data_IF_591785495110
#
_entry.id   IF_591785495110
#
_cell.length_a   1.000
_cell.length_b   1.000
_cell.length_c   1.000
_cell.angle_alpha   90.00
_cell.angle_beta   90.00
_cell.angle_gamma   90.00
#
_symmetry.space_group_name_H-M   'P 1'
#
loop_
_entity.id
_entity.type
_entity.pdbx_description
1 polymer ?
#
# COMPACT_ATOMS: atom_id res chain seq x y z
N UNK A 1 57.83 2.20 32.88
CA UNK A 1 56.37 1.82 33.76
C UNK A 1 55.41 2.93 31.76
N UNK A 2 54.97 1.98 30.67
CA UNK A 2 53.88 2.74 30.07
C UNK A 2 52.81 2.39 30.01
N UNK A 3 52.33 3.34 29.84
CA UNK A 3 51.20 3.63 29.99
C UNK A 3 50.37 3.08 28.41
N UNK A 4 50.01 1.78 28.75
CA UNK A 4 48.72 1.68 27.73
C UNK A 4 47.55 2.42 27.77
N UNK A 5 47.22 3.32 27.06
CA UNK A 5 46.09 4.32 26.82
C UNK A 5 45.19 3.26 25.98
N UNK A 6 44.38 3.21 26.40
CA UNK A 6 43.25 1.81 25.77
C UNK A 6 41.64 3.14 25.29
N UNK A 7 41.52 3.47 23.93
CA UNK A 7 41.00 4.35 23.44
C UNK A 7 39.24 3.69 23.06
N UNK A 8 38.43 3.57 24.13
CA UNK A 8 37.31 3.41 23.33
C UNK A 8 36.44 4.20 22.38
N UNK A 9 36.77 3.51 20.93
CA UNK A 9 35.51 4.16 20.08
C UNK A 9 34.08 3.55 20.36
N UNK A 10 33.40 3.94 21.09
CA UNK A 10 32.30 3.66 21.47
C UNK A 10 31.61 4.22 19.88
N UNK A 11 31.24 3.45 19.17
CA UNK A 11 30.41 3.25 17.78
C UNK A 11 29.07 2.96 18.35
N UNK A 12 28.38 4.47 18.35
CA UNK A 12 26.38 4.00 18.55
C UNK A 12 26.34 3.75 17.12
N UNK A 13 25.37 2.24 16.87
CA UNK A 13 24.43 2.69 15.64
C UNK A 13 23.49 3.05 15.59
N UNK A 14 23.58 4.04 15.08
CA UNK A 14 22.34 4.96 14.45
C UNK A 14 21.58 4.25 13.87
N UNK A 15 20.50 3.37 14.54
CA UNK A 15 19.05 3.44 13.43
C UNK A 15 18.69 4.26 13.01
N UNK A 16 18.98 4.72 11.90
CA UNK A 16 18.21 5.68 10.47
C UNK A 16 17.03 5.01 10.16
N UNK A 17 16.00 5.25 11.25
CA UNK A 17 14.76 5.32 10.51
C UNK A 17 14.18 5.99 9.40
N UNK A 18 13.73 5.08 8.32
CA UNK A 18 13.94 5.62 7.02
C UNK A 18 12.66 7.23 7.20
N UNK A 19 13.01 8.12 6.74
CA UNK A 19 11.97 9.82 6.78
C UNK A 19 10.85 8.51 5.83
N UNK A 20 9.79 9.11 6.19
CA UNK A 20 8.86 9.07 5.37
C UNK A 20 8.54 10.23 3.97
N UNK A 21 8.46 9.22 3.24
CA UNK A 21 8.15 10.09 1.87
C UNK A 21 6.91 10.21 1.37
N UNK A 22 6.23 11.33 2.16
CA UNK A 22 4.52 11.26 1.57
C UNK A 22 4.38 11.72 0.00
N UNK A 23 3.05 10.89 -0.45
CA UNK A 23 2.74 10.97 -1.65
C UNK A 23 1.70 11.70 -2.05
N UNK A 24 0.93 12.46 -2.80
CA UNK A 24 0.02 13.39 -3.09
C UNK A 24 -1.13 12.52 -4.05
N UNK A 25 -0.22 11.92 -4.84
CA UNK A 25 -0.85 10.96 -6.22
C UNK A 25 0.02 9.62 -6.24
N UNK A 26 -0.26 8.63 -6.91
CA UNK A 26 0.28 7.63 -7.37
C UNK A 26 0.09 7.60 -9.12
N UNK A 27 0.40 6.19 -10.24
CA UNK A 27 0.36 5.91 -11.25
C UNK A 27 -0.20 5.12 -11.23
N UNK A 28 -0.81 4.24 -12.19
CA UNK A 28 -1.30 3.15 -12.72
C UNK A 28 -0.24 2.86 -14.36
N UNK A 29 0.43 2.02 -14.22
CA UNK A 29 1.57 1.70 -15.88
C UNK A 29 1.35 0.64 -16.18
N UNK A 30 2.07 0.27 -16.66
CA UNK A 30 2.45 -1.64 -17.21
C UNK A 30 1.53 -1.80 -18.23
N UNK A 31 0.55 -3.28 -18.00
CA UNK A 31 -0.08 -3.48 -18.89
C UNK A 31 -1.50 -3.32 -19.05
N UNK A 32 -1.20 -1.37 -19.10
CA UNK A 32 -2.24 -1.19 -19.68
C UNK A 32 -2.69 -0.43 -20.94
N UNK A 33 -3.71 -0.17 -21.05
CA UNK A 33 -3.76 0.56 -22.62
C UNK A 33 -2.97 1.84 -22.59
N UNK A 34 -3.16 2.96 -21.00
CA UNK A 34 -2.94 4.01 -21.00
C UNK A 34 -2.69 4.10 -19.56
N UNK A 35 -1.54 4.66 -19.53
CA UNK A 35 -1.26 5.41 -17.94
C UNK A 35 -1.76 6.03 -17.27
N UNK A 36 -1.78 6.25 -16.44
CA UNK A 36 -2.52 7.27 -15.26
C UNK A 36 -2.28 7.72 -14.24
N UNK A 37 -2.14 8.71 -13.75
CA UNK A 37 -1.95 9.03 -12.78
C UNK A 37 -3.09 9.62 -11.75
N UNK A 38 -3.61 8.94 -10.37
CA UNK A 38 -4.81 9.11 -9.48
C UNK A 38 -4.16 10.23 -8.48
N UNK A 39 -4.78 11.24 -8.42
CA UNK A 39 -4.99 12.03 -7.59
C UNK A 39 -5.66 12.25 -5.91
N UNK A 40 -5.21 12.44 -4.93
CA UNK A 40 -6.54 13.11 -3.68
C UNK A 40 -7.67 13.36 -4.32
N UNK A 41 -7.79 14.56 -5.33
CA UNK A 41 -9.04 14.69 -5.88
C UNK A 41 -9.56 13.49 -6.93
N UNK A 42 -9.10 12.87 -7.48
CA UNK A 42 -9.50 11.73 -8.11
C UNK A 42 -10.04 10.76 -7.18
N UNK A 43 -9.41 10.49 -6.28
CA UNK A 43 -9.80 9.48 -5.12
C UNK A 43 -11.21 10.05 -4.60
N UNK A 44 -11.75 11.45 -4.40
CA UNK A 44 -12.78 12.33 -3.34
C UNK A 44 -13.84 11.95 -4.32
N UNK A 45 -13.59 11.26 -5.69
CA UNK A 45 -14.76 11.17 -6.81
C UNK A 45 -15.45 9.81 -6.39
N UNK A 46 -14.47 8.75 -6.19
CA UNK A 46 -15.03 7.26 -5.95
C UNK A 46 -15.86 7.20 -4.41
N UNK A 47 -16.58 5.78 -4.52
CA UNK A 47 -17.61 6.22 -3.02
C UNK A 47 -16.77 6.04 -2.14
N UNK A 48 -16.75 6.87 -0.67
CA UNK A 48 -16.25 6.61 -0.01
C UNK A 48 -16.86 5.34 1.20
N UNK A 49 -15.77 4.62 1.72
CA UNK A 49 -16.72 2.97 2.64
C UNK A 49 -16.02 3.24 3.98
N UNK A 50 -17.06 3.28 5.04
CA UNK A 50 -16.64 2.87 6.01
C UNK A 50 -16.08 1.56 6.54
N UNK A 51 -14.81 1.28 6.65
CA UNK A 51 -14.08 -0.07 7.24
C UNK A 51 -14.16 -0.29 8.35
N UNK A 52 -14.51 0.70 9.26
CA UNK A 52 -14.51 0.32 11.24
C UNK A 52 -12.86 0.13 11.64
N UNK A 53 -12.72 -0.75 12.52
CA UNK A 53 -11.60 -0.44 12.81
C UNK A 53 -10.08 -2.08 12.58
N UNK A 54 -9.02 -1.75 12.40
CA UNK A 54 -8.11 -2.54 11.26
C UNK A 54 -6.70 -3.10 12.64
N UNK A 55 -6.81 -3.89 12.54
CA UNK A 55 -5.80 -4.52 13.74
C UNK A 55 -4.75 -4.77 12.55
N UNK A 56 -3.57 -4.28 13.37
CA UNK A 56 -2.03 -4.06 12.10
C UNK A 56 -1.63 -5.46 13.19
N UNK A 57 -0.87 -6.38 12.89
CA UNK A 57 0.00 -7.40 13.20
C UNK A 57 1.01 -7.72 12.17
N UNK A 58 2.35 -8.33 12.97
CA UNK A 58 3.57 -8.61 12.43
C UNK A 58 3.45 -9.80 11.39
N UNK A 59 4.60 -10.59 10.87
CA UNK A 59 4.21 -11.67 9.98
C UNK A 59 4.36 -13.16 10.92
N UNK A 60 4.53 -12.81 11.95
CA UNK A 60 3.92 -14.02 13.14
C UNK A 60 2.71 -13.99 13.29
N UNK A 61 1.83 -12.82 13.44
CA UNK A 61 0.37 -12.48 13.97
C UNK A 61 0.73 -11.68 15.52
N UNK A 62 1.67 -11.40 16.00
CA UNK A 62 1.48 -10.68 17.10
C UNK A 62 1.05 -9.48 16.55
N UNK A 63 0.32 -8.85 17.47
CA UNK A 63 -0.16 -7.34 17.57
C UNK A 63 0.94 -6.33 17.60
N UNK A 64 0.52 -5.40 17.11
CA UNK A 64 1.46 -3.97 16.74
C UNK A 64 0.90 -2.53 17.24
N UNK A 65 -0.37 -2.39 16.36
CA UNK A 65 -1.37 -1.84 16.77
C UNK A 65 -2.86 -1.92 16.26
N UNK A 66 -3.90 -0.59 16.44
CA UNK A 66 -4.94 -0.80 16.04
C UNK A 66 -5.33 0.55 15.41
N UNK A 67 -5.94 0.76 14.28
CA UNK A 67 -6.12 1.99 13.21
C UNK A 67 -7.85 1.73 13.67
N UNK A 68 -8.59 3.34 13.70
CA UNK A 68 -9.80 3.45 14.11
C UNK A 68 -10.47 4.29 13.08
N UNK A 69 -11.92 4.20 12.79
CA UNK A 69 -12.28 4.77 11.85
C UNK A 69 -11.92 5.34 10.97
N UNK A 70 -11.70 4.17 10.01
CA UNK A 70 -11.20 3.71 9.35
C UNK A 70 -12.23 4.45 7.90
N UNK A 71 -11.54 5.18 7.37
CA UNK A 71 -12.85 5.06 5.51
C UNK A 71 -11.73 4.82 4.56
N UNK A 72 -11.92 4.18 3.41
CA UNK A 72 -11.12 4.49 2.73
C UNK A 72 -12.41 4.16 1.10
N UNK A 73 -11.74 4.07 -0.30
CA UNK A 73 -12.27 4.13 -1.13
C UNK A 73 -11.74 2.47 -1.60
N UNK A 74 -12.60 1.42 -2.55
CA UNK A 74 -12.25 0.51 -3.20
C UNK A 74 -11.11 0.36 -3.86
N UNK A 75 -10.22 -0.31 -3.96
CA UNK A 75 -8.94 -0.13 -4.90
C UNK A 75 -10.07 -0.92 -6.53
N UNK A 76 -10.57 -1.91 -6.52
CA UNK A 76 -11.54 -1.90 -7.81
C UNK A 76 -12.07 -0.73 -8.42
N UNK A 77 -12.78 0.38 -7.34
CA UNK A 77 -13.16 1.07 -8.05
C UNK A 77 -12.41 2.00 -9.03
N UNK A 78 -10.96 2.47 -8.49
CA UNK A 78 -10.08 3.02 -8.75
C UNK A 78 -9.65 2.51 -9.88
N UNK A 79 -9.72 0.84 -10.03
CA UNK A 79 -9.22 0.26 -11.01
C UNK A 79 -10.24 0.38 -12.89
N UNK A 80 -11.12 0.23 -11.98
CA UNK A 80 -12.50 0.22 -13.01
C UNK A 80 -12.23 1.11 -14.34
N UNK A 81 -11.58 2.57 -14.32
CA UNK A 81 -11.58 2.90 -15.17
C UNK A 81 -9.82 2.23 -16.48
N UNK A 82 -9.44 1.48 -15.91
CA UNK A 82 -8.05 0.82 -16.10
C UNK A 82 -8.70 -0.10 -17.47
N UNK A 83 -8.26 0.23 -18.34
CA UNK A 83 -8.29 -0.87 -19.83
C UNK A 83 -6.76 -1.77 -19.82
N UNK A 84 -7.13 -2.83 -19.34
CA UNK A 84 -5.81 -3.94 -19.32
C UNK A 84 -5.70 -3.91 -20.96
N UNK A 85 -4.33 -3.93 -21.44
CA UNK A 85 -3.40 -4.66 -22.57
C UNK A 85 -3.35 -5.77 -22.74
N UNK A 86 -4.42 -7.54 -22.67
CA UNK A 86 -3.78 -8.06 -22.92
C UNK A 86 -4.79 -8.58 -24.33
N UNK A 87 -3.79 -9.62 -24.91
CA UNK A 87 -4.82 -9.54 -26.25
C UNK A 87 -6.26 -10.88 -25.91
N UNK A 88 -5.99 -11.50 -24.83
CA UNK A 88 -7.12 -12.71 -24.74
C UNK A 88 -8.22 -12.42 -23.10
N UNK A 89 -9.02 -12.36 -23.11
CA UNK A 89 -9.72 -12.59 -21.58
C UNK A 89 -9.72 -13.30 -20.66
N UNK A 90 -8.78 -14.49 -20.91
CA UNK A 90 -8.54 -15.75 -20.13
C UNK A 90 -6.91 -15.34 -19.47
N UNK A 91 -6.54 -14.49 -20.31
CA UNK A 91 -4.80 -14.30 -19.83
C UNK A 91 -4.57 -12.50 -18.54
N UNK A 92 -6.53 -12.20 -18.12
CA UNK A 92 -6.73 -11.51 -16.93
C UNK A 92 -6.29 -12.34 -15.80
N UNK A 93 -6.38 -13.31 -15.52
CA UNK A 93 -6.06 -14.20 -14.66
C UNK A 93 -4.71 -14.41 -14.16
N UNK A 94 -3.77 -13.68 -15.12
CA UNK A 94 -2.37 -14.33 -15.30
C UNK A 94 -1.85 -12.63 -14.74
N UNK A 95 -2.63 -11.67 -14.77
CA UNK A 95 -1.97 -10.36 -14.23
C UNK A 95 -2.19 -10.42 -12.79
N UNK A 96 -1.26 -9.43 -12.03
CA UNK A 96 -1.12 -9.30 -11.15
C UNK A 96 -0.45 -7.60 -10.97
N UNK A 97 -0.59 -7.10 -9.76
CA UNK A 97 -0.59 -5.37 -9.73
C UNK A 97 0.59 -5.22 -8.43
N UNK A 98 1.72 -4.71 -8.72
CA UNK A 98 2.65 -4.58 -7.90
C UNK A 98 2.65 -2.79 -7.44
N UNK A 99 2.29 -2.98 -6.27
CA UNK A 99 1.74 -1.51 -5.52
C UNK A 99 3.19 -1.59 -4.59
N UNK A 100 3.97 -0.16 -5.36
CA UNK A 100 5.12 0.11 -4.55
C UNK A 100 4.90 1.21 -3.49
N UNK A 101 5.35 1.72 -2.40
CA UNK A 101 5.73 3.14 -1.72
C UNK A 101 6.66 3.73 -2.22
N UNK A 102 6.82 5.35 -1.55
CA UNK A 102 8.06 6.09 -2.35
C UNK A 102 9.28 5.53 -1.91
N UNK A 103 9.36 4.86 -0.45
CA UNK A 103 10.98 4.03 -0.09
C UNK A 103 11.07 2.69 -0.86
N UNK A 104 10.01 2.55 -1.76
CA UNK A 104 10.86 1.27 -2.42
C UNK A 104 9.93 -0.05 -1.95
N UNK A 105 9.08 -0.13 -1.18
CA UNK A 105 8.54 -1.04 -0.65
C UNK A 105 7.35 -1.59 -0.87
N UNK A 106 7.38 -2.42 -1.58
CA UNK A 106 6.33 -3.39 -2.66
C UNK A 106 5.74 -4.65 -2.00
N UNK A 107 4.26 -4.35 -2.44
CA UNK A 107 3.07 -5.61 -2.21
C UNK A 107 2.32 -5.67 -3.41
N UNK A 108 2.24 -7.17 -3.55
CA UNK A 108 1.18 -7.74 -4.63
C UNK A 108 -0.33 -8.30 -4.23
N UNK A 109 -1.19 -7.73 -4.87
CA UNK A 109 -2.18 -8.55 -5.49
C UNK A 109 -2.13 -9.30 -6.76
N UNK A 110 -2.63 -10.42 -7.10
CA UNK A 110 -3.34 -11.04 -8.07
C UNK A 110 -5.11 -10.31 -8.97
N UNK A 111 -5.10 -10.80 -10.02
CA UNK A 111 -6.00 -10.34 -10.16
C UNK A 111 -6.84 -11.22 -10.04
N UNK A 112 -7.26 -12.15 -9.74
CA UNK A 112 -7.66 -13.07 -9.22
C UNK A 112 -8.16 -12.71 -7.89
N UNK A 113 -7.31 -12.92 -7.03
CA UNK A 113 -7.52 -12.09 -5.78
C UNK A 113 -8.55 -10.90 -5.66
N UNK A 114 -8.53 -9.96 -6.54
CA UNK A 114 -9.30 -9.05 -6.24
C UNK A 114 -10.33 -8.82 -6.89
N UNK A 115 -10.45 -10.07 -8.42
CA UNK A 115 -11.89 -9.48 -9.27
C UNK A 115 -12.68 -11.05 -8.71
N UNK A 116 -11.89 -12.15 -8.11
CA UNK A 116 -12.87 -13.57 -7.88
C UNK A 116 -12.70 -13.93 -6.58
N UNK A 117 -12.30 -13.11 -5.51
CA UNK A 117 -12.36 -13.46 -4.05
C UNK A 117 -13.00 -12.40 -3.10
N UNK A 118 -13.52 -12.77 -1.49
CA UNK A 118 -14.11 -11.76 -1.41
C UNK A 118 -12.56 -10.39 -0.66
N UNK A 119 -11.88 -10.94 -0.89
CA UNK A 119 -10.46 -9.89 -0.34
C UNK A 119 -10.82 -8.60 -1.56
N UNK A 120 -11.19 -8.62 -2.80
CA UNK A 120 -10.85 -7.66 -3.38
C UNK A 120 -12.42 -6.66 -3.07
N UNK A 121 -13.14 -7.34 -2.51
CA UNK A 121 -14.09 -6.22 -1.66
C UNK A 121 -13.78 -5.71 -0.76
N UNK A 122 -12.14 -5.95 -0.01
CA UNK A 122 -11.84 -5.37 1.13
C UNK A 122 -10.88 -4.93 1.14
N UNK A 123 -10.42 -4.38 -0.43
CA UNK A 123 -9.03 -3.73 -0.56
C UNK A 123 -9.23 -2.39 -0.77
N UNK A 124 -8.47 -1.13 0.20
CA UNK A 124 -8.78 -0.07 0.27
C UNK A 124 -7.30 0.66 0.21
N UNK A 125 -7.80 1.95 -0.78
CA UNK A 125 -7.24 3.02 -0.28
C UNK A 125 -7.44 3.81 0.57
N UNK A 126 -6.95 3.98 1.52
CA UNK A 126 -7.76 4.91 3.06
C UNK A 126 -7.60 6.61 2.81
N UNK A 127 -8.79 7.33 2.80
CA UNK A 127 -8.76 8.16 2.84
C UNK A 127 -9.31 9.09 4.00
N UNK A 128 -9.33 8.23 5.32
CA UNK A 128 -9.90 8.75 6.75
C UNK A 128 -8.83 7.75 7.71
N UNK A 129 -8.26 8.02 8.92
CA UNK A 129 -7.87 7.28 9.62
C UNK A 129 -7.49 7.89 10.82
N UNK A 130 -8.00 7.17 11.91
CA UNK A 130 -8.45 7.95 13.52
C UNK A 130 -9.00 9.46 13.32
N UNK A 131 -10.01 9.17 12.66
CA UNK A 131 -10.64 11.25 12.56
C UNK A 131 -9.90 11.86 11.73
N UNK A 132 -9.10 11.60 11.25
CA UNK A 132 -7.99 12.88 10.65
C UNK A 132 -8.16 11.89 9.46
N UNK A 133 -7.97 13.49 8.16
CA UNK A 133 -8.01 12.84 6.68
C UNK A 133 -6.47 12.68 6.19
N UNK A 134 -6.71 11.37 5.13
CA UNK A 134 -4.75 11.01 4.48
C UNK A 134 -4.17 12.36 4.23
N UNK A 135 -4.48 13.21 3.58
CA UNK A 135 -3.46 14.20 3.24
C UNK A 135 -2.98 14.83 4.27
N UNK A 136 -3.68 14.98 5.75
CA UNK A 136 -2.75 15.23 6.93
C UNK A 136 -1.93 14.29 7.53
N UNK A 137 -1.48 13.35 7.47
CA UNK A 137 -0.94 12.17 7.72
C UNK A 137 0.70 12.43 7.13
N UNK A 138 1.74 11.67 7.55
CA UNK A 138 2.65 11.98 6.92
C UNK A 138 3.10 10.45 6.24
N UNK A 139 2.47 9.44 6.32
CA UNK A 139 1.85 8.33 5.73
C UNK A 139 0.42 8.34 4.94
N UNK A 140 0.00 9.17 4.01
CA UNK A 140 -0.73 9.52 3.17
C UNK A 140 -0.58 8.41 2.42
N UNK A 141 -2.14 8.32 1.41
CA UNK A 141 -2.26 7.21 0.47
C UNK A 141 -1.76 5.57 0.92
N UNK A 142 -2.41 5.47 2.19
CA UNK A 142 -2.27 3.84 2.95
C UNK A 142 -2.93 3.31 1.96
N UNK A 143 -2.48 1.62 1.88
CA UNK A 143 -3.64 0.98 1.58
C UNK A 143 -3.41 -0.39 2.69
N UNK A 144 -4.41 -0.69 2.83
CA UNK A 144 -4.95 -2.04 3.60
C UNK A 144 -5.61 -2.97 2.81
N UNK A 145 -5.86 -4.26 2.89
CA UNK A 145 -6.61 -5.15 2.42
C UNK A 145 -7.01 -5.89 4.44
N UNK A 146 -8.37 -6.04 4.49
CA UNK A 146 -9.20 -6.04 5.56
C UNK A 146 -9.22 -7.71 5.91
N UNK A 147 -9.15 -8.30 5.03
CA UNK A 147 -9.48 -9.74 5.15
C UNK A 147 -8.07 -10.90 4.88
N UNK A 148 -6.99 -9.71 5.50
CA UNK A 148 -5.72 -10.48 5.39
C UNK A 148 -5.79 -11.12 7.42
N UNK A 149 -4.81 -12.66 6.87
CA UNK A 149 -4.84 -12.79 8.42
C UNK A 149 -3.76 -12.25 8.95
N UNK A 150 -2.54 -11.68 8.13
CA UNK A 150 -0.99 -11.12 8.78
C UNK A 150 -0.73 -9.62 8.07
N UNK A 151 -2.11 -8.69 8.54
CA UNK A 151 -2.36 -7.86 8.05
C UNK A 151 -1.05 -6.56 8.09
N UNK A 152 0.12 -6.48 8.75
CA UNK A 152 1.10 -5.83 8.67
C UNK A 152 2.19 -5.64 6.90
N UNK A 153 1.87 -6.61 6.51
CA UNK A 153 2.56 -6.71 5.46
C UNK A 153 2.15 -5.87 4.23
N UNK A 154 1.01 -6.35 4.17
CA UNK A 154 0.05 -5.41 3.21
C UNK A 154 -0.09 -4.02 3.28
N UNK A 155 -0.40 -3.57 4.55
CA UNK A 155 -0.86 -2.13 5.33
C UNK A 155 0.74 -1.61 4.40
N UNK A 156 0.32 -0.63 3.58
CA UNK A 156 1.60 -0.33 2.73
C UNK A 156 1.04 0.98 2.90
N UNK A 157 2.39 2.11 3.45
CA UNK A 157 2.10 3.91 3.27
C UNK A 157 2.60 4.42 2.08
N UNK A 158 2.43 5.66 2.02
CA UNK A 158 2.91 6.46 0.40
C UNK A 158 2.92 6.01 -0.08
N UNK A 159 1.71 5.07 -1.06
CA UNK A 159 1.89 4.67 -2.43
C UNK A 159 2.10 5.90 -3.33
N UNK A 160 2.51 5.57 -4.40
CA UNK A 160 3.59 6.04 -5.88
C UNK A 160 3.53 5.63 -6.67
N UNK A 161 3.14 4.20 -7.08
CA UNK A 161 2.68 3.41 -7.89
C UNK A 161 2.42 1.92 -7.78
N UNK A 162 1.24 1.63 -8.54
CA UNK A 162 0.77 0.22 -9.24
C UNK A 162 1.25 -0.31 -10.27
N UNK A 163 1.89 -0.51 -10.61
CA UNK A 163 2.45 -1.48 -11.64
C UNK A 163 1.80 -2.95 -12.06
N UNK A 164 0.79 -2.77 -12.89
CA UNK A 164 0.36 -3.83 -13.51
C UNK A 164 1.13 -4.54 -14.06
N UNK A 165 1.24 -6.32 -14.23
CA UNK A 165 2.75 -6.78 -14.35
C UNK A 165 1.93 -8.28 -15.02
N UNK A 166 2.16 -9.11 -16.10
CA UNK A 166 1.95 -10.37 -16.29
C UNK A 166 2.80 -11.24 -15.91
N UNK A 167 2.04 -12.43 -15.63
CA UNK A 167 3.03 -13.59 -15.22
C UNK A 167 3.62 -14.43 -16.37
N UNK A 168 4.89 -15.06 -16.64
CA UNK A 168 5.45 -15.56 -17.45
C UNK A 168 5.22 -17.18 -18.05
#
# INVERSE_FOLDING_TARGET
MYKLLFLMLLSTPVFAQEALKPTSNFSISGTVKKATIITMDSLKQYPLKEMGSFKITNHLGDFKHQDEKLKGVLLKDVLSHTAFSVNNPKLLSTLYFVCSAADGYAVVYSWNELYNTPVGDQVYILMEKNGKKAETLPENIQMASMLDLKTGRRYLHNLNKIVVEQAQ
#
